data_IF_665178500592
#
_entry.id   IF_665178500592
#
_cell.length_a   1.000
_cell.length_b   1.000
_cell.length_c   1.000
_cell.angle_alpha   90.00
_cell.angle_beta   90.00
_cell.angle_gamma   90.00
#
_symmetry.space_group_name_H-M   'P 1'
#
loop_
_entity.id
_entity.type
_entity.pdbx_description
1 polymer ?
2 non-polymer ?
3 non-polymer ?
4 water ?
#
# COMPACT_ATOMS: atom_id res chain seq x y z
N UNK A 7 -7.76 -14.67 1.94
CA UNK A 7 -7.18 -13.96 0.77
C UNK A 7 -5.91 -14.67 0.27
N UNK A 8 -5.53 -14.40 -0.97
CA UNK A 8 -4.42 -15.09 -1.66
C UNK A 8 -3.44 -14.07 -2.22
N UNK A 9 -2.15 -14.28 -2.07
CA UNK A 9 -1.11 -13.53 -2.75
C UNK A 9 -0.94 -14.01 -4.17
N UNK A 10 -0.87 -13.05 -5.08
CA UNK A 10 -0.67 -13.35 -6.52
C UNK A 10 0.53 -12.63 -7.02
N UNK A 11 1.19 -13.15 -8.11
CA UNK A 11 2.41 -12.51 -8.58
C UNK A 11 2.15 -11.15 -9.26
N UNK A 12 3.14 -10.30 -9.17
CA UNK A 12 3.23 -9.09 -9.97
C UNK A 12 4.64 -8.70 -10.10
N UNK A 13 4.95 -7.82 -11.06
CA UNK A 13 6.32 -7.25 -11.13
C UNK A 13 6.29 -5.78 -11.18
N UNK A 14 7.18 -5.15 -10.48
CA UNK A 14 7.23 -3.72 -10.44
C UNK A 14 7.45 -3.21 -11.86
N UNK A 15 6.69 -2.22 -12.26
CA UNK A 15 7.00 -1.44 -13.49
C UNK A 15 7.64 -0.12 -13.08
N UNK A 16 6.97 0.66 -12.22
CA UNK A 16 7.61 1.85 -11.69
C UNK A 16 6.93 2.35 -10.43
N UNK A 17 7.73 2.83 -9.51
CA UNK A 17 7.19 3.48 -8.35
C UNK A 17 6.47 4.75 -8.74
N UNK A 18 5.41 5.13 -8.01
CA UNK A 18 4.69 6.39 -8.25
C UNK A 18 4.71 7.30 -7.05
N UNK A 19 3.98 6.93 -5.98
CA UNK A 19 4.06 7.72 -4.75
C UNK A 19 3.83 6.83 -3.53
N UNK A 20 3.55 7.42 -2.36
CA UNK A 20 3.49 6.56 -1.17
C UNK A 20 2.42 5.43 -1.20
N UNK A 21 1.30 5.66 -1.90
CA UNK A 21 0.22 4.64 -1.88
C UNK A 21 -0.22 4.22 -3.21
N UNK A 22 0.56 4.54 -4.25
CA UNK A 22 0.28 4.01 -5.60
C UNK A 22 1.59 3.52 -6.22
N UNK A 23 1.48 2.47 -7.01
CA UNK A 23 2.63 1.99 -7.78
C UNK A 23 2.13 1.31 -9.01
N UNK A 24 2.98 1.28 -10.01
CA UNK A 24 2.64 0.68 -11.30
C UNK A 24 3.29 -0.69 -11.34
N UNK A 25 2.52 -1.73 -11.60
CA UNK A 25 2.99 -3.08 -11.62
C UNK A 25 2.34 -3.85 -12.72
N UNK A 26 3.00 -4.91 -13.16
CA UNK A 26 2.43 -5.77 -14.16
C UNK A 26 1.74 -6.96 -13.44
N UNK A 27 0.47 -7.18 -13.72
CA UNK A 27 -0.36 -8.17 -13.11
C UNK A 27 -1.10 -8.95 -14.16
N UNK A 28 -0.97 -10.28 -14.12
CA UNK A 28 -1.49 -11.12 -15.24
C UNK A 28 -0.94 -10.63 -16.59
N UNK A 29 0.28 -10.11 -16.60
CA UNK A 29 0.89 -9.68 -17.86
C UNK A 29 0.40 -8.36 -18.40
N UNK A 30 -0.38 -7.58 -17.63
CA UNK A 30 -0.83 -6.27 -18.08
C UNK A 30 -0.38 -5.20 -17.14
N UNK A 31 -0.10 -4.02 -17.61
CA UNK A 31 0.34 -2.94 -16.73
C UNK A 31 -0.88 -2.40 -15.99
N UNK A 32 -0.75 -2.16 -14.69
CA UNK A 32 -1.82 -1.55 -13.87
C UNK A 32 -1.22 -0.58 -12.89
N UNK A 33 -2.00 0.42 -12.56
CA UNK A 33 -1.71 1.25 -11.40
C UNK A 33 -2.46 0.63 -10.24
N UNK A 34 -1.76 0.32 -9.16
CA UNK A 34 -2.35 -0.14 -7.89
C UNK A 34 -2.37 0.97 -6.88
N UNK A 35 -3.51 1.06 -6.22
CA UNK A 35 -3.75 1.90 -5.04
C UNK A 35 -3.81 0.99 -3.83
N UNK A 36 -3.02 1.29 -2.81
CA UNK A 36 -3.00 0.45 -1.63
C UNK A 36 -4.28 0.57 -0.81
N UNK A 37 -4.85 -0.59 -0.51
CA UNK A 37 -6.05 -0.61 0.37
C UNK A 37 -5.76 -0.07 1.75
N UNK A 38 -6.81 0.58 2.29
CA UNK A 38 -6.93 0.95 3.72
C UNK A 38 -5.97 1.97 4.23
N UNK A 39 -5.27 2.67 3.33
CA UNK A 39 -4.35 3.70 3.73
C UNK A 39 -4.47 4.96 2.97
N UNK A 40 -3.88 6.02 3.52
CA UNK A 40 -3.75 7.26 2.77
C UNK A 40 -2.39 7.86 3.12
N UNK A 41 -1.50 7.96 2.16
CA UNK A 41 -0.26 8.73 2.34
C UNK A 41 -0.50 10.18 1.92
N UNK A 42 0.33 11.10 2.43
CA UNK A 42 0.24 12.50 1.96
C UNK A 42 0.61 12.53 0.49
N UNK A 43 0.08 13.51 -0.26
CA UNK A 43 0.52 13.74 -1.65
C UNK A 43 1.97 14.19 -1.66
N UNK A 44 2.69 13.93 -2.86
CA UNK A 44 4.08 14.39 -2.88
C UNK A 44 4.32 15.86 -2.47
N UNK A 45 3.38 16.74 -2.81
CA UNK A 45 3.51 18.16 -2.45
C UNK A 45 3.13 18.52 -0.99
N UNK A 46 2.76 17.52 -0.18
CA UNK A 46 2.37 17.74 1.22
C UNK A 46 3.45 17.26 2.21
N UNK A 47 3.34 17.68 3.48
CA UNK A 47 4.33 17.25 4.46
C UNK A 47 4.32 15.71 4.61
N UNK A 48 5.52 15.12 4.61
CA UNK A 48 5.75 13.68 4.67
C UNK A 48 5.43 12.98 3.39
N UNK A 49 4.95 13.75 2.40
CA UNK A 49 4.66 13.19 1.06
C UNK A 49 5.90 12.63 0.40
N UNK A 50 6.97 13.41 0.35
CA UNK A 50 8.17 12.85 -0.23
C UNK A 50 8.75 11.63 0.56
N UNK A 51 8.64 11.66 1.90
CA UNK A 51 9.17 10.57 2.71
C UNK A 51 8.33 9.26 2.48
N UNK A 52 7.00 9.45 2.37
CA UNK A 52 6.14 8.27 2.07
C UNK A 52 6.45 7.73 0.72
N UNK A 53 6.62 8.64 -0.28
CA UNK A 53 7.01 8.14 -1.61
C UNK A 53 8.30 7.35 -1.61
N UNK A 54 9.29 7.92 -0.91
CA UNK A 54 10.60 7.26 -0.81
C UNK A 54 10.59 5.93 -0.11
N UNK A 55 9.71 5.82 0.91
CA UNK A 55 9.60 4.59 1.68
C UNK A 55 9.03 3.41 0.81
N UNK A 56 7.92 3.75 0.13
CA UNK A 56 7.31 2.75 -0.72
C UNK A 56 8.28 2.37 -1.88
N UNK A 57 8.86 3.41 -2.50
CA UNK A 57 9.78 3.15 -3.64
C UNK A 57 10.90 2.17 -3.23
N UNK A 58 11.51 2.44 -2.07
CA UNK A 58 12.60 1.57 -1.62
C UNK A 58 12.12 0.16 -1.34
N UNK A 59 10.97 0.06 -0.64
CA UNK A 59 10.46 -1.22 -0.35
C UNK A 59 10.18 -2.06 -1.58
N UNK A 60 9.49 -1.46 -2.57
CA UNK A 60 9.11 -2.25 -3.73
C UNK A 60 10.31 -2.53 -4.68
N UNK A 61 11.16 -1.53 -4.85
CA UNK A 61 12.34 -1.68 -5.77
C UNK A 61 13.35 -2.67 -5.21
N UNK A 62 13.53 -2.70 -3.90
CA UNK A 62 14.55 -3.58 -3.36
C UNK A 62 14.09 -5.03 -3.25
N UNK A 63 12.78 -5.26 -3.33
CA UNK A 63 12.30 -6.59 -3.18
C UNK A 63 12.72 -7.53 -4.32
N UNK A 64 12.96 -8.77 -3.93
CA UNK A 64 13.20 -9.84 -4.89
C UNK A 64 11.87 -10.20 -5.60
N UNK A 65 10.78 -10.21 -4.83
CA UNK A 65 9.46 -10.39 -5.45
C UNK A 65 8.48 -9.46 -4.79
N UNK A 66 7.59 -8.94 -5.62
CA UNK A 66 6.33 -8.34 -5.11
C UNK A 66 5.13 -9.22 -5.39
N UNK A 67 4.10 -9.11 -4.56
CA UNK A 67 2.88 -9.82 -4.72
C UNK A 67 1.72 -8.88 -4.42
N UNK A 68 0.62 -9.11 -5.07
CA UNK A 68 -0.60 -8.35 -4.80
C UNK A 68 -1.64 -9.27 -4.21
N UNK A 69 -2.42 -8.76 -3.25
CA UNK A 69 -3.46 -9.54 -2.65
C UNK A 69 -4.75 -8.72 -2.67
N UNK A 70 -5.74 -9.17 -3.45
CA UNK A 70 -7.01 -8.50 -3.46
C UNK A 70 -7.83 -8.88 -2.25
N UNK A 71 -8.76 -8.02 -1.85
CA UNK A 71 -9.67 -8.34 -0.76
C UNK A 71 -10.90 -9.03 -1.36
N UNK A 72 -11.98 -9.07 -0.57
CA UNK A 72 -13.19 -9.85 -0.96
C UNK A 72 -14.13 -9.06 -1.86
N UNK A 73 -13.97 -7.75 -1.95
CA UNK A 73 -14.84 -6.87 -2.66
C UNK A 73 -14.25 -6.34 -3.97
N UNK A 74 -14.50 -5.06 -4.18
CA UNK A 74 -14.07 -4.38 -5.39
C UNK A 74 -12.57 -4.54 -5.60
N UNK A 75 -12.17 -4.95 -6.80
CA UNK A 75 -10.75 -5.08 -7.15
C UNK A 75 -10.17 -3.89 -7.89
N UNK A 76 -11.06 -3.03 -8.39
CA UNK A 76 -10.61 -1.80 -9.02
C UNK A 76 -11.50 -0.67 -8.59
N UNK A 77 -10.92 0.54 -8.56
CA UNK A 77 -11.70 1.73 -8.19
C UNK A 77 -12.25 2.41 -9.44
N UNK A 78 -12.95 3.52 -9.21
CA UNK A 78 -13.60 4.24 -10.31
C UNK A 78 -12.61 4.81 -11.32
N UNK A 79 -11.33 4.86 -10.97
CA UNK A 79 -10.28 5.34 -11.88
C UNK A 79 -9.62 4.16 -12.61
N UNK A 80 -10.03 2.93 -12.35
CA UNK A 80 -9.36 1.77 -12.98
C UNK A 80 -8.10 1.32 -12.27
N UNK A 81 -7.79 1.91 -11.10
CA UNK A 81 -6.70 1.43 -10.30
C UNK A 81 -7.03 0.16 -9.59
N UNK A 82 -6.08 -0.78 -9.56
CA UNK A 82 -6.23 -1.99 -8.74
C UNK A 82 -6.25 -1.66 -7.27
N UNK A 83 -7.05 -2.33 -6.49
CA UNK A 83 -7.08 -2.08 -5.03
C UNK A 83 -6.56 -3.31 -4.34
N UNK A 84 -5.40 -3.21 -3.69
CA UNK A 84 -4.74 -4.38 -3.17
C UNK A 84 -3.90 -4.08 -1.97
N UNK A 85 -3.58 -5.18 -1.26
CA UNK A 85 -2.46 -5.19 -0.34
C UNK A 85 -1.20 -5.63 -1.08
N UNK A 86 -0.12 -4.87 -0.96
CA UNK A 86 1.08 -5.20 -1.78
C UNK A 86 2.16 -5.67 -0.86
N UNK A 87 2.76 -6.83 -1.17
CA UNK A 87 3.81 -7.47 -0.30
C UNK A 87 5.14 -7.43 -0.97
N UNK A 88 6.15 -6.98 -0.25
CA UNK A 88 7.55 -6.91 -0.78
C UNK A 88 8.33 -7.95 -0.01
N UNK A 89 8.66 -9.05 -0.70
CA UNK A 89 9.37 -10.19 -0.04
C UNK A 89 8.62 -10.55 1.25
N UNK A 90 7.29 -10.63 1.15
CA UNK A 90 6.44 -11.13 2.22
C UNK A 90 6.01 -10.05 3.20
N UNK A 91 6.58 -8.85 3.10
CA UNK A 91 6.23 -7.82 4.12
C UNK A 91 5.16 -6.91 3.48
N UNK A 92 4.08 -6.65 4.21
CA UNK A 92 3.02 -5.83 3.65
C UNK A 92 3.37 -4.35 3.61
N UNK A 93 3.40 -3.73 2.44
CA UNK A 93 3.75 -2.30 2.34
C UNK A 93 2.67 -1.49 3.07
N UNK A 94 1.39 -1.88 2.96
CA UNK A 94 0.31 -1.04 3.54
C UNK A 94 0.55 -0.91 5.07
N UNK A 95 0.81 -2.06 5.70
CA UNK A 95 1.07 -2.06 7.14
C UNK A 95 2.32 -1.33 7.46
N UNK A 96 3.38 -1.50 6.70
CA UNK A 96 4.68 -0.91 7.02
C UNK A 96 4.58 0.59 6.95
N UNK A 97 3.88 1.15 5.97
CA UNK A 97 3.69 2.60 5.92
C UNK A 97 2.99 3.13 7.19
N UNK A 98 1.90 2.49 7.55
CA UNK A 98 1.13 2.89 8.74
C UNK A 98 2.04 2.76 9.97
N UNK A 99 2.78 1.69 10.11
CA UNK A 99 3.63 1.50 11.30
C UNK A 99 4.67 2.53 11.40
N UNK A 100 5.13 3.10 10.30
CA UNK A 100 6.09 4.17 10.35
C UNK A 100 5.53 5.53 10.45
N UNK A 101 4.22 5.69 10.56
CA UNK A 101 3.64 7.01 10.58
C UNK A 101 3.74 7.78 9.30
N UNK A 102 3.79 7.07 8.18
CA UNK A 102 3.85 7.67 6.87
C UNK A 102 2.53 7.56 6.11
N UNK A 103 1.54 6.86 6.69
CA UNK A 103 0.15 6.76 6.15
C UNK A 103 -0.77 6.70 7.32
N UNK A 104 -1.99 7.16 7.14
CA UNK A 104 -3.07 6.96 8.08
C UNK A 104 -3.94 5.82 7.60
N UNK A 105 -4.54 5.08 8.49
CA UNK A 105 -5.60 4.18 8.12
C UNK A 105 -6.76 5.01 7.57
N UNK A 106 -7.34 4.60 6.45
CA UNK A 106 -8.33 5.49 5.76
C UNK A 106 -8.99 4.66 4.69
N UNK A 107 -10.10 5.19 4.16
CA UNK A 107 -10.82 4.54 3.09
C UNK A 107 -11.13 3.09 3.44
N UNK A 108 -11.72 2.93 4.60
CA UNK A 108 -12.05 1.58 5.07
C UNK A 108 -13.48 1.26 4.67
N UNK A 109 -13.67 0.66 3.54
CA UNK A 109 -15.02 0.33 3.03
C UNK A 109 -15.43 -1.07 3.46
N UNK A 110 -16.70 -1.24 3.85
CA UNK A 110 -17.16 -2.59 4.24
C UNK A 110 -17.04 -3.59 3.10
N UNK A 111 -16.60 -4.78 3.42
CA UNK A 111 -16.37 -5.75 2.37
C UNK A 111 -15.04 -5.69 1.64
N UNK A 112 -14.22 -4.65 1.89
CA UNK A 112 -12.84 -4.68 1.51
C UNK A 112 -12.03 -4.20 2.67
N UNK A 113 -12.11 -4.86 3.79
CA UNK A 113 -11.44 -4.41 4.99
C UNK A 113 -10.85 -5.52 5.82
N UNK A 114 -10.38 -6.56 5.15
CA UNK A 114 -9.87 -7.75 5.88
C UNK A 114 -8.76 -7.37 6.85
N UNK A 115 -7.81 -6.52 6.42
CA UNK A 115 -6.65 -6.18 7.25
C UNK A 115 -6.77 -4.94 8.13
N UNK A 116 -8.03 -4.51 8.32
CA UNK A 116 -8.24 -3.27 9.09
C UNK A 116 -7.62 -3.25 10.48
N UNK A 117 -7.90 -4.32 11.26
CA UNK A 117 -7.46 -4.28 12.58
C UNK A 117 -5.95 -4.42 12.71
N UNK A 118 -5.34 -5.19 11.82
CA UNK A 118 -3.89 -5.24 11.76
C UNK A 118 -3.29 -3.83 11.57
N UNK A 119 -3.93 -3.09 10.60
CA UNK A 119 -3.41 -1.78 10.36
C UNK A 119 -3.71 -0.72 11.44
N UNK A 120 -4.86 -0.86 12.07
CA UNK A 120 -5.16 0.00 13.22
C UNK A 120 -4.21 -0.21 14.41
N UNK A 121 -3.78 -1.46 14.61
CA UNK A 121 -2.81 -1.68 15.59
C UNK A 121 -1.47 -1.05 15.29
N UNK A 122 -1.07 -1.11 14.02
CA UNK A 122 0.18 -0.46 13.58
C UNK A 122 0.06 1.03 13.79
N UNK A 123 -1.10 1.61 13.47
CA UNK A 123 -1.24 3.07 13.61
C UNK A 123 -1.14 3.47 15.09
N UNK A 124 -1.75 2.69 15.96
CA UNK A 124 -1.70 3.01 17.41
C UNK A 124 -0.25 2.99 17.85
N UNK A 125 0.54 2.04 17.37
CA UNK A 125 1.97 2.03 17.72
C UNK A 125 2.74 3.23 17.19
N UNK A 126 2.54 3.58 15.91
CA UNK A 126 3.15 4.76 15.35
C UNK A 126 2.77 6.00 16.15
N UNK A 127 1.50 6.10 16.51
CA UNK A 127 1.06 7.30 17.20
C UNK A 127 1.64 7.33 18.63
N UNK A 128 1.71 6.19 19.33
CA UNK A 128 2.37 6.10 20.68
C UNK A 128 3.82 6.58 20.54
N UNK A 129 4.51 6.17 19.47
CA UNK A 129 5.93 6.56 19.26
C UNK A 129 6.09 7.94 18.65
N UNK A 130 5.00 8.64 18.42
CA UNK A 130 5.08 9.96 17.81
C UNK A 130 5.83 10.09 16.46
N UNK A 131 5.63 9.12 15.57
CA UNK A 131 6.46 8.97 14.38
C UNK A 131 5.87 9.82 13.30
N UNK A 132 6.72 10.61 12.66
CA UNK A 132 6.40 11.25 11.38
C UNK A 132 5.07 12.03 11.43
N UNK A 133 4.03 11.62 10.70
CA UNK A 133 2.74 12.30 10.75
C UNK A 133 2.20 12.56 12.19
N UNK A 134 2.55 11.67 13.12
CA UNK A 134 2.12 11.80 14.53
C UNK A 134 3.08 12.57 15.39
N UNK A 135 4.13 13.14 14.81
CA UNK A 135 5.12 13.88 15.64
C UNK A 135 4.75 15.35 15.88
X LIG B 1 -3.02 9.76 -1.11
X LIG C 1 -6.24 9.00 -3.54
X LIG C 1 -5.24 8.15 -4.31
X LIG C 1 -5.97 9.04 -2.06
X LIG C 1 -6.47 10.38 -4.07
X LIG C 1 -11.93 10.73 -4.87
X LIG C 1 -13.26 11.15 -5.43
X LIG C 1 -10.84 10.78 -5.94
X LIG C 1 -11.49 11.48 -3.67
X LIG C 1 -7.50 8.16 -3.72
X LIG C 1 -8.76 8.56 -3.10
X LIG C 1 -9.90 8.27 -4.09
X LIG C 1 -9.90 6.91 -4.46
X LIG C 1 -11.26 8.52 -3.47
X LIG C 1 -12.13 9.17 -4.43
X LIG C 1 -11.82 7.18 -3.13
X LIG C 1 -11.08 6.25 -4.13
X LIG C 1 -10.77 4.95 -3.50
X LIG C 1 -11.70 3.96 -3.59
X LIG C 1 -12.79 4.12 -4.27
X LIG C 1 -11.53 2.76 -3.02
X LIG C 1 -10.44 2.57 -2.19
X LIG C 1 -10.32 1.51 -1.58
X LIG C 1 -9.46 3.61 -2.10
X LIG C 1 -8.19 3.48 -1.30
X LIG C 1 -9.66 4.79 -2.79
#
# INVERSE_FOLDING_TARGET
ATSTKKLHKEPATLIKAIDGDTTKAMYKGQPMTFRLLLVDTPEFNEKYGPEASAFTKKMVENAKKIEVEFDKGQRTDKYGRGLAYIYADGKMTNEALVRQGLAKVAYVYKGNNTHEQLLRKAEAQAKKEKLNIWSEDNADSGQ
CA CA
THP P2 O4P O5P O6P P1 O1P O2P O3P O5' C5' C4' O4' C3' O3' C2' C1' N1 C2 O2 N3 C4 O4 C5 C5M C6
#
